data_IF_522565502131
#
_entry.id   IF_522565502131
#
_cell.length_a   1.000
_cell.length_b   1.000
_cell.length_c   1.000
_cell.angle_alpha   90.00
_cell.angle_beta   90.00
_cell.angle_gamma   90.00
#
_symmetry.space_group_name_H-M   'P 1'
#
loop_
_entity.id
_entity.type
_entity.pdbx_description
1 polymer ?
#
# COMPACT_ATOMS: atom_id res chain seq x y z
N UNK A 1 -42.04 14.53 -38.61
CA UNK A 1 -42.77 16.09 -38.72
C UNK A 1 -42.67 15.58 -37.15
N UNK A 2 -41.95 16.21 -36.23
CA UNK A 2 -42.64 17.97 -36.04
C UNK A 2 -43.61 17.41 -34.80
N UNK A 3 -42.90 17.15 -33.52
CA UNK A 3 -42.95 18.47 -32.07
C UNK A 3 -44.41 18.69 -32.03
N UNK A 4 -44.48 18.23 -30.51
CA UNK A 4 -45.62 19.46 -29.65
C UNK A 4 -46.07 18.81 -28.39
N UNK A 5 -44.90 19.50 -27.25
CA UNK A 5 -44.88 20.35 -26.01
C UNK A 5 -46.03 20.35 -25.53
N UNK A 6 -45.92 20.13 -24.27
CA UNK A 6 -45.68 21.26 -22.98
C UNK A 6 -46.19 20.93 -21.84
N UNK A 7 -44.59 20.98 -20.78
CA UNK A 7 -44.59 22.16 -20.04
C UNK A 7 -45.87 21.80 -18.55
N UNK A 8 -45.14 21.49 -18.01
CA UNK A 8 -45.21 22.06 -16.00
C UNK A 8 -44.30 22.40 -15.80
N UNK A 9 -43.81 23.77 -15.82
CA UNK A 9 -42.69 24.37 -15.07
C UNK A 9 -43.25 25.17 -13.64
N UNK A 10 -42.48 25.17 -12.98
CA UNK A 10 -42.73 25.59 -11.38
C UNK A 10 -41.78 24.45 -10.46
N UNK A 11 -41.05 24.90 -9.50
CA UNK A 11 -40.37 26.37 -9.19
C UNK A 11 -39.10 25.99 -7.79
N UNK A 12 -38.22 26.62 -7.75
CA UNK A 12 -36.94 25.99 -7.22
C UNK A 12 -37.88 26.14 -5.70
N UNK A 13 -36.71 25.72 -4.39
CA UNK A 13 -35.21 26.20 -4.60
C UNK A 13 -34.09 25.52 -3.77
N UNK A 14 -32.76 25.46 -4.15
CA UNK A 14 -31.73 24.97 -3.55
C UNK A 14 -31.94 24.84 -2.22
N UNK A 15 -30.95 24.22 -1.99
CA UNK A 15 -30.53 24.27 -0.21
C UNK A 15 -29.26 23.70 -0.42
N UNK A 16 -28.20 24.75 -0.54
CA UNK A 16 -27.07 24.30 -0.45
C UNK A 16 -26.82 24.06 1.31
N UNK A 17 -26.79 22.51 1.92
CA UNK A 17 -26.06 22.21 3.34
C UNK A 17 -24.67 22.27 3.04
N UNK A 18 -23.73 23.24 3.27
CA UNK A 18 -22.58 23.46 3.46
C UNK A 18 -22.44 23.21 4.85
N UNK A 19 -21.73 21.86 4.92
CA UNK A 19 -21.10 21.38 6.56
C UNK A 19 -19.69 22.02 6.38
N UNK A 20 -19.96 23.23 7.08
CA UNK A 20 -18.74 24.04 7.50
C UNK A 20 -18.09 23.77 8.54
N UNK A 21 -17.54 22.95 8.94
CA UNK A 21 -16.76 23.00 10.55
C UNK A 21 -16.11 24.15 10.61
N UNK A 22 -16.72 24.25 12.62
CA UNK A 22 -16.01 25.46 12.89
C UNK A 22 -15.03 24.90 13.75
N UNK A 23 -13.58 25.78 13.37
CA UNK A 23 -12.71 25.59 14.93
C UNK A 23 -12.95 26.18 15.52
N UNK A 24 -13.06 26.02 17.11
CA UNK A 24 -13.29 26.92 18.01
C UNK A 24 -11.82 27.17 18.61
N UNK A 25 -11.38 28.42 18.08
CA UNK A 25 -10.27 28.98 18.85
C UNK A 25 -10.23 29.78 20.18
N UNK A 26 -9.59 28.69 21.37
CA UNK A 26 -9.71 29.97 22.77
C UNK A 26 -8.69 30.89 22.80
N UNK A 27 -9.61 32.18 23.12
CA UNK A 27 -8.57 33.39 22.55
C UNK A 27 -7.55 33.72 24.33
N UNK A 28 -7.34 32.65 25.23
CA UNK A 28 -6.37 32.38 26.49
C UNK A 28 -5.69 31.80 25.95
N UNK A 29 -4.06 31.50 26.32
CA UNK A 29 -3.21 30.83 25.80
C UNK A 29 -3.49 29.89 27.23
N UNK A 30 -3.83 28.72 26.96
CA UNK A 30 -3.39 27.91 28.48
C UNK A 30 -4.39 26.27 27.77
N UNK A 31 -3.77 24.95 27.46
CA UNK A 31 -4.68 24.01 27.31
C UNK A 31 -5.43 23.64 28.63
N UNK A 32 -6.56 23.01 27.57
CA UNK A 32 -7.55 22.05 28.51
C UNK A 32 -7.98 20.77 27.71
N UNK A 33 -7.42 19.66 28.49
CA UNK A 33 -7.66 18.23 27.78
C UNK A 33 -8.45 17.29 29.03
N UNK A 34 -8.51 16.29 28.37
CA UNK A 34 -9.20 14.93 29.04
C UNK A 34 -10.82 14.42 28.38
N UNK A 35 -11.48 13.43 28.33
CA UNK A 35 -11.03 12.39 28.47
C UNK A 35 -11.30 11.33 27.94
N UNK A 36 -10.26 10.12 27.96
CA UNK A 36 -10.63 8.77 27.61
C UNK A 36 -10.63 7.87 26.81
N UNK A 37 -9.71 7.37 25.97
CA UNK A 37 -9.54 6.55 25.88
C UNK A 37 -8.03 6.07 25.25
N UNK A 38 -7.47 4.79 26.18
CA UNK A 38 -5.73 4.86 25.80
C UNK A 38 -5.81 3.69 24.56
N UNK A 39 -4.81 4.65 23.92
CA UNK A 39 -4.39 3.89 22.74
C UNK A 39 -2.86 5.01 23.03
N UNK A 40 -2.07 4.18 23.03
CA UNK A 40 -1.07 5.06 22.86
C UNK A 40 -0.44 5.00 21.33
N UNK A 41 -1.14 6.40 20.49
CA UNK A 41 -0.68 6.61 19.30
C UNK A 41 0.55 7.10 19.27
N UNK A 42 1.49 6.43 18.97
CA UNK A 42 2.89 6.38 18.55
C UNK A 42 3.32 6.65 16.68
N UNK A 43 2.41 7.58 16.92
CA UNK A 43 2.48 8.00 15.44
C UNK A 43 4.19 8.44 15.26
N UNK A 44 4.69 7.64 14.90
CA UNK A 44 6.46 8.00 14.70
C UNK A 44 6.27 7.72 13.11
N UNK A 45 5.83 8.71 12.02
CA UNK A 45 6.23 8.55 10.87
C UNK A 45 7.96 8.97 10.83
N UNK A 46 8.74 8.00 11.28
CA UNK A 46 10.06 7.97 11.20
C UNK A 46 10.19 7.99 9.43
N UNK A 47 10.46 9.55 9.13
CA UNK A 47 10.97 9.90 8.04
C UNK A 47 12.62 8.25 7.46
N UNK A 48 12.16 7.51 6.67
CA UNK A 48 13.05 6.32 6.27
C UNK A 48 14.54 7.39 6.07
N UNK A 49 15.30 6.70 7.53
CA UNK A 49 16.52 6.75 7.63
C UNK A 49 17.33 6.56 6.08
N UNK A 50 18.52 6.93 5.26
CA UNK A 50 19.02 6.83 4.42
C UNK A 50 19.34 5.53 4.98
N UNK A 51 18.97 4.18 4.11
CA UNK A 51 19.69 2.58 4.43
C UNK A 51 20.99 2.92 3.38
N UNK A 52 21.90 3.16 4.15
CA UNK A 52 23.01 2.86 3.80
C UNK A 52 23.33 1.79 2.61
N UNK A 53 24.31 1.59 1.29
CA UNK A 53 24.46 0.88 0.30
C UNK A 53 24.83 -0.72 1.22
N UNK A 54 24.65 -0.98 2.48
CA UNK A 54 24.85 -2.37 2.40
C UNK A 54 23.85 -3.00 2.40
N UNK A 55 23.71 -3.94 1.63
CA UNK A 55 23.23 -4.99 1.11
C UNK A 55 22.16 -5.58 2.24
N UNK A 56 21.98 -4.99 3.40
CA UNK A 56 21.31 -5.52 4.42
C UNK A 56 20.27 -5.33 4.68
N UNK A 57 19.49 -6.07 4.59
CA UNK A 57 17.70 -5.76 5.17
C UNK A 57 17.19 -5.29 6.34
N UNK A 58 16.51 -3.88 6.10
CA UNK A 58 16.53 -2.80 6.90
C UNK A 58 15.79 -3.91 8.13
N UNK A 59 15.88 -3.91 9.63
CA UNK A 59 15.39 -5.05 10.58
C UNK A 59 13.50 -4.76 10.35
N UNK A 60 12.94 -3.64 10.45
CA UNK A 60 11.72 -3.63 9.85
C UNK A 60 11.20 -4.61 8.91
N UNK A 61 11.79 -3.90 8.04
CA UNK A 61 11.83 -5.29 6.19
C UNK A 61 11.93 -6.02 6.77
N UNK A 62 12.58 -6.87 7.52
CA UNK A 62 13.13 -8.61 7.85
C UNK A 62 11.58 -9.31 8.69
N UNK A 63 11.12 -8.06 9.65
CA UNK A 63 10.10 -8.55 10.39
C UNK A 63 8.44 -8.53 9.50
N UNK A 64 8.69 -7.50 8.85
CA UNK A 64 7.49 -7.70 7.87
C UNK A 64 7.16 -8.61 6.77
N UNK A 65 7.85 -8.86 6.45
CA UNK A 65 8.18 -10.39 5.95
C UNK A 65 8.33 -11.17 6.40
N UNK A 66 8.75 -11.92 7.62
CA UNK A 66 8.41 -12.57 8.29
C UNK A 66 6.97 -12.65 8.85
N UNK A 67 6.29 -11.58 9.15
CA UNK A 67 5.02 -11.39 9.46
C UNK A 67 4.09 -12.17 7.95
N UNK A 68 4.55 -11.69 6.93
CA UNK A 68 4.08 -12.23 5.34
C UNK A 68 3.74 -14.08 5.43
N UNK A 69 5.21 -14.29 5.99
CA UNK A 69 5.01 -16.03 5.72
C UNK A 69 4.38 -16.30 6.66
N UNK A 70 4.05 -15.98 7.90
CA UNK A 70 3.09 -16.26 8.91
C UNK A 70 1.56 -16.63 8.69
N UNK A 71 1.39 -15.38 7.79
CA UNK A 71 0.24 -15.16 7.19
C UNK A 71 -0.55 -15.77 5.97
N UNK A 72 0.71 -16.10 5.41
CA UNK A 72 0.42 -17.34 4.06
C UNK A 72 0.58 -18.74 4.90
N UNK A 73 0.89 -18.75 5.74
CA UNK A 73 0.72 -20.34 6.53
C UNK A 73 -0.87 -20.32 7.82
N UNK A 74 -1.18 -19.34 7.21
CA UNK A 74 -2.35 -19.63 8.12
C UNK A 74 -3.66 -19.63 7.09
N UNK A 75 -3.21 -19.15 5.78
CA UNK A 75 -3.85 -18.59 4.18
C UNK A 75 -4.79 -17.14 4.38
N UNK A 76 -3.97 -16.16 4.97
CA UNK A 76 -4.32 -14.88 4.95
C UNK A 76 -3.04 -14.45 3.71
N UNK A 77 -3.67 -14.67 2.76
CA UNK A 77 -2.97 -14.12 1.56
C UNK A 77 -3.02 -13.00 1.25
N UNK A 78 -4.20 -12.00 1.31
CA UNK A 78 -3.87 -10.36 1.60
C UNK A 78 -3.62 -9.64 2.18
N UNK A 79 -3.28 -10.35 3.94
CA UNK A 79 -3.10 -9.72 4.78
C UNK A 79 -1.43 -9.56 5.05
N UNK A 80 -0.64 -10.87 3.84
CA UNK A 80 0.70 -11.24 3.51
C UNK A 80 1.16 -9.84 2.48
N UNK A 81 0.17 -9.86 1.87
CA UNK A 81 0.34 -8.81 0.27
C UNK A 81 0.21 -7.32 1.05
N UNK A 82 -0.39 -7.20 2.30
CA UNK A 82 -0.51 -5.82 3.09
C UNK A 82 1.07 -6.03 3.42
N UNK A 83 1.17 -6.68 4.36
CA UNK A 83 2.86 -6.73 4.84
C UNK A 83 4.06 -6.32 3.90
N UNK A 84 4.04 -7.25 3.14
CA UNK A 84 4.67 -7.20 1.55
C UNK A 84 5.05 -5.66 1.69
N UNK A 85 3.73 -4.86 0.86
CA UNK A 85 3.81 -3.22 0.35
C UNK A 85 4.09 -2.57 1.88
N UNK A 86 3.78 -2.70 3.05
CA UNK A 86 4.62 -1.94 3.60
C UNK A 86 5.99 -2.03 4.24
N UNK A 87 6.52 -3.70 3.64
CA UNK A 87 7.78 -3.66 3.64
C UNK A 87 8.64 -2.97 2.18
N UNK A 88 7.88 -2.64 1.00
CA UNK A 88 8.21 -1.32 0.31
C UNK A 88 8.00 -0.29 0.98
N UNK A 89 6.88 0.31 1.07
CA UNK A 89 7.12 1.78 1.79
C UNK A 89 8.34 2.16 2.83
N UNK A 90 8.89 1.18 3.23
CA UNK A 90 9.93 1.14 4.49
C UNK A 90 11.43 1.07 3.38
N UNK A 91 11.68 0.18 2.31
CA UNK A 91 12.80 0.23 2.02
C UNK A 91 12.33 -0.09 0.33
N UNK A 92 12.07 1.15 -0.36
CA UNK A 92 11.48 0.85 -1.86
C UNK A 92 12.51 0.32 -2.73
N UNK A 93 14.34 0.29 -2.35
CA UNK A 93 15.31 -0.69 -3.10
C UNK A 93 15.58 -1.65 -2.99
N UNK A 94 14.39 -2.33 -1.85
CA UNK A 94 14.98 -3.84 -1.49
C UNK A 94 14.35 -4.83 -2.82
N UNK A 95 15.14 -5.52 -3.36
CA UNK A 95 14.42 -6.20 -4.09
C UNK A 95 13.71 -7.74 -3.65
N UNK A 96 14.13 -8.12 -2.78
CA UNK A 96 14.01 -9.42 -2.03
C UNK A 96 11.98 -8.77 -1.72
N UNK A 97 11.53 -8.01 -1.49
CA UNK A 97 10.24 -7.39 -0.94
C UNK A 97 9.53 -7.95 -2.21
N UNK A 98 10.33 -7.21 -3.73
CA UNK A 98 9.33 -6.72 -4.90
C UNK A 98 9.27 -8.19 -5.49
N UNK A 99 10.43 -9.10 -4.91
CA UNK A 99 10.14 -10.83 -5.67
C UNK A 99 8.93 -11.51 -4.50
N UNK A 100 9.20 -11.44 -3.41
CA UNK A 100 7.85 -12.10 -2.82
C UNK A 100 6.52 -11.16 -3.26
N UNK A 101 6.33 -10.13 -3.09
CA UNK A 101 5.04 -9.96 -3.57
C UNK A 101 4.75 -10.16 -5.47
N UNK A 102 5.66 -10.60 -6.11
CA UNK A 102 5.63 -11.00 -7.10
C UNK A 102 5.25 -12.11 -7.23
N UNK A 103 5.61 -13.17 -6.43
CA UNK A 103 5.02 -14.80 -6.04
C UNK A 103 3.64 -14.54 -5.39
N UNK A 104 3.44 -13.50 -4.78
CA UNK A 104 1.82 -13.12 -4.41
C UNK A 104 0.80 -13.26 -5.53
N UNK A 105 1.27 -12.35 -6.34
CA UNK A 105 0.72 -11.93 -7.37
C UNK A 105 0.30 -13.38 -8.39
N UNK A 106 1.63 -14.21 -8.42
CA UNK A 106 1.74 -14.83 -9.65
C UNK A 106 0.78 -16.52 -8.95
N UNK A 107 0.34 -16.16 -7.85
CA UNK A 107 -0.19 -17.50 -6.95
C UNK A 107 -2.23 -16.44 -7.00
N UNK A 108 -2.29 -15.79 -7.31
CA UNK A 108 -3.12 -15.13 -7.08
C UNK A 108 -3.66 -14.81 -8.98
N UNK A 109 -3.11 -14.95 -9.63
CA UNK A 109 -3.15 -15.52 -11.44
C UNK A 109 -3.13 -14.30 -11.46
N UNK A 110 -2.53 -13.38 -10.99
CA UNK A 110 -2.23 -11.40 -11.56
C UNK A 110 -0.85 -12.07 -12.22
N UNK A 111 -0.73 -12.57 -13.53
CA UNK A 111 0.46 -13.02 -13.46
C UNK A 111 1.45 -11.72 -14.26
N UNK A 112 0.16 -10.72 -14.93
CA UNK A 112 0.94 -9.53 -15.45
C UNK A 112 1.77 -8.81 -14.52
N UNK A 113 0.98 -8.43 -13.42
CA UNK A 113 1.75 -8.06 -12.17
C UNK A 113 2.80 -8.78 -11.54
N UNK A 114 2.71 -10.02 -11.13
CA UNK A 114 4.58 -10.95 -11.03
C UNK A 114 4.94 -10.75 -11.81
N UNK A 115 5.46 -10.74 -13.48
CA UNK A 115 6.30 -10.21 -14.08
C UNK A 115 6.87 -8.91 -13.66
N UNK A 116 5.89 -8.03 -13.77
CA UNK A 116 6.62 -6.58 -13.78
C UNK A 116 7.51 -6.17 -12.45
N UNK A 117 6.83 -6.93 -11.55
CA UNK A 117 7.41 -7.35 -9.72
C UNK A 117 8.45 -7.92 -10.08
N UNK A 118 8.87 -8.91 -10.41
CA UNK A 118 10.12 -9.92 -10.54
C UNK A 118 11.14 -9.06 -11.54
N UNK A 119 10.75 -8.58 -12.70
CA UNK A 119 11.39 -7.54 -13.60
C UNK A 119 12.20 -6.69 -12.96
N UNK A 120 10.98 -5.81 -11.37
CA UNK A 120 11.44 -4.76 -10.30
C UNK A 120 12.67 -5.19 -10.07
N UNK A 121 12.39 -6.74 -9.37
CA UNK A 121 13.70 -7.34 -7.94
C UNK A 121 15.10 -6.92 -8.72
N UNK A 122 15.11 -7.72 -9.91
CA UNK A 122 16.08 -7.14 -11.03
C UNK A 122 16.93 -6.38 -11.35
N UNK A 123 15.98 -5.01 -11.64
CA UNK A 123 16.47 -4.04 -12.18
C UNK A 123 16.98 -3.14 -10.62
N UNK A 124 16.67 -3.79 -8.89
CA UNK A 124 16.98 -2.81 -8.16
C UNK A 124 18.49 -3.39 -7.61
N UNK A 125 18.55 -4.57 -8.58
CA UNK A 125 20.36 -5.06 -7.86
C UNK A 125 19.90 -6.22 -6.85
N UNK A 126 18.91 -7.41 -7.22
CA UNK A 126 18.77 -8.57 -6.58
C UNK A 126 20.12 -9.35 -6.46
N UNK A 127 20.90 -10.20 -5.81
CA UNK A 127 21.73 -10.88 -5.85
C UNK A 127 21.82 -12.18 -6.84
N UNK A 128 22.65 -13.02 -7.02
CA UNK A 128 22.67 -14.10 -8.18
C UNK A 128 21.57 -15.22 -7.97
N UNK A 129 20.89 -15.23 -6.49
CA UNK A 129 20.48 -16.36 -6.28
C UNK A 129 19.00 -15.90 -6.62
N UNK A 130 18.32 -14.66 -6.35
CA UNK A 130 16.95 -14.11 -6.22
C UNK A 130 16.89 -13.54 -7.56
N UNK A 131 17.78 -12.79 -7.87
CA UNK A 131 17.79 -12.66 -9.90
C UNK A 131 17.47 -13.85 -10.39
N UNK A 132 18.20 -15.09 -9.92
CA UNK A 132 17.67 -16.43 -10.88
C UNK A 132 16.10 -17.06 -10.18
N UNK A 133 15.84 -16.97 -9.33
CA UNK A 133 14.36 -17.19 -8.82
C UNK A 133 13.19 -16.05 -9.79
N UNK A 134 13.76 -14.60 -9.61
CA UNK A 134 13.47 -13.79 -10.46
C UNK A 134 13.12 -13.80 -11.99
N UNK A 135 14.21 -14.73 -12.61
CA UNK A 135 13.90 -14.78 -13.73
C UNK A 135 12.96 -16.01 -14.41
N UNK A 136 13.25 -16.94 -13.17
CA UNK A 136 12.33 -18.09 -13.74
C UNK A 136 10.39 -17.68 -13.11
N UNK A 137 10.60 -16.73 -12.28
CA UNK A 137 9.08 -16.44 -11.90
C UNK A 137 8.22 -15.43 -13.54
N UNK A 138 9.26 -15.01 -14.09
CA UNK A 138 8.94 -14.10 -15.30
C UNK A 138 8.72 -15.15 -16.44
N UNK A 139 9.67 -16.24 -16.67
CA UNK A 139 9.75 -17.38 -17.58
C UNK A 139 7.81 -18.26 -17.35
N UNK A 140 7.72 -18.15 -15.93
CA UNK A 140 6.52 -18.89 -15.38
C UNK A 140 5.52 -17.78 -15.68
N UNK A 141 5.53 -16.86 -15.37
CA UNK A 141 4.45 -15.72 -15.75
C UNK A 141 4.12 -15.33 -16.79
N UNK A 142 5.08 -15.65 -17.80
CA UNK A 142 4.91 -15.20 -19.32
C UNK A 142 4.07 -16.48 -19.93
N UNK A 143 4.35 -17.56 -19.26
CA UNK A 143 3.48 -18.70 -20.20
C UNK A 143 1.69 -18.67 -20.05
N UNK A 144 1.33 -17.75 -19.05
CA UNK A 144 -0.47 -17.30 -19.10
C UNK A 144 -0.36 -16.23 -19.76
N UNK A 145 0.31 -15.61 -20.80
CA UNK A 145 0.04 -13.98 -21.79
C UNK A 145 -1.18 -14.72 -22.70
#
# INVERSE_FOLDING_TARGET
MKILKRVCLLSLPWLLTACGTIPTYNANGTQVQETNNSVPALGKQSKPAPVDDTAQAPAAVLSLMKRADKQLSHGDNNGAIASLERAIRIAPRYPETYYRLGERYFYQGSYKQARSLAEKAITLGADWLLRRQAESLIERASAYQ
#
